data_IF_907226411178
#
_entry.id   IF_907226411178
#
_cell.length_a   1.000
_cell.length_b   1.000
_cell.length_c   1.000
_cell.angle_alpha   90.00
_cell.angle_beta   90.00
_cell.angle_gamma   90.00
#
_symmetry.space_group_name_H-M   'P 1'
#
loop_
_entity.id
_entity.type
_entity.pdbx_description
1 polymer ?
#
# COMPACT_ATOMS: atom_id res chain seq x y z
N UNK A 1 -8.82 10.50 -7.48
CA UNK A 1 -9.22 11.73 -6.56
C UNK A 1 -11.02 12.12 -6.80
N UNK A 2 -10.89 13.32 -7.83
CA UNK A 2 -11.82 13.87 -8.39
C UNK A 2 -13.18 13.21 -8.50
N UNK A 3 -13.09 12.30 -9.61
CA UNK A 3 -14.63 11.34 -9.52
C UNK A 3 -14.94 10.79 -8.55
N UNK A 4 -14.29 10.72 -7.52
CA UNK A 4 -14.47 9.78 -5.71
C UNK A 4 -14.85 11.55 -5.22
N UNK A 5 -14.32 12.39 -5.02
CA UNK A 5 -14.47 13.87 -4.54
C UNK A 5 -16.06 14.54 -4.78
N UNK A 6 -15.89 13.75 -6.10
CA UNK A 6 -17.82 14.63 -6.36
C UNK A 6 -18.43 13.01 -6.73
N UNK A 7 -18.15 12.43 -6.00
CA UNK A 7 -18.76 11.48 -5.94
C UNK A 7 -20.00 10.55 -6.96
N UNK A 8 -18.85 10.69 -8.11
CA UNK A 8 -19.09 9.88 -9.62
C UNK A 8 -18.64 8.46 -9.16
N UNK A 9 -17.77 8.09 -8.18
CA UNK A 9 -16.77 6.85 -7.97
C UNK A 9 -17.04 6.78 -6.69
N UNK A 10 -17.62 5.63 -5.97
CA UNK A 10 -17.07 5.16 -4.90
C UNK A 10 -16.03 4.30 -4.89
N UNK A 11 -15.24 4.57 -4.06
CA UNK A 11 -13.99 3.80 -3.98
C UNK A 11 -13.80 3.26 -2.72
N UNK A 12 -14.88 3.53 -1.54
CA UNK A 12 -14.51 2.86 -0.08
C UNK A 12 -14.45 1.56 -0.03
N UNK A 13 -14.26 0.35 -1.17
CA UNK A 13 -14.33 -0.63 -0.86
C UNK A 13 -13.11 -1.78 -1.74
N UNK A 14 -12.03 -0.72 -2.13
CA UNK A 14 -10.86 -0.22 -2.78
C UNK A 14 -10.21 -1.00 -1.90
N UNK A 15 -9.04 -1.61 -2.01
CA UNK A 15 -7.83 -2.52 -1.34
C UNK A 15 -6.64 -1.67 -2.43
N UNK A 16 -4.95 -1.66 -2.25
CA UNK A 16 -4.17 -1.10 -2.62
C UNK A 16 -3.40 -2.22 -2.31
N UNK A 17 -2.33 -2.85 -3.27
CA UNK A 17 -2.02 -3.71 -3.16
C UNK A 17 -0.55 -3.18 -3.87
N UNK A 18 0.97 -2.61 -3.20
CA UNK A 18 2.22 -2.27 -3.97
C UNK A 18 2.50 -3.37 -4.43
N UNK A 19 3.49 -3.17 -5.59
CA UNK A 19 3.89 -4.13 -6.16
C UNK A 19 5.37 -4.74 -5.48
N UNK A 20 6.19 -3.33 -5.39
CA UNK A 20 7.48 -3.55 -4.72
C UNK A 20 7.52 -2.37 -4.06
N UNK A 21 8.79 -2.40 -2.79
CA UNK A 21 9.43 -1.68 -2.18
C UNK A 21 11.52 -1.20 -1.96
N UNK A 22 11.64 -0.49 -1.76
CA UNK A 22 13.12 -0.74 -1.15
C UNK A 22 13.49 -1.36 0.16
N UNK A 23 14.40 -1.89 -0.41
CA UNK A 23 15.10 -2.87 1.09
C UNK A 23 15.78 -1.50 1.76
N UNK A 24 16.07 -1.74 2.85
CA UNK A 24 16.79 -0.66 3.60
C UNK A 24 16.58 0.41 3.61
N UNK A 25 15.38 1.27 3.18
CA UNK A 25 15.26 2.42 4.05
C UNK A 25 14.32 2.65 5.27
N UNK A 26 14.82 3.48 5.82
CA UNK A 26 14.26 3.47 7.25
C UNK A 26 12.65 3.75 7.11
N UNK A 27 12.01 3.30 8.35
CA UNK A 27 10.63 3.40 8.03
C UNK A 27 10.20 4.55 8.34
N UNK A 28 9.23 5.10 7.42
CA UNK A 28 8.82 6.25 7.26
C UNK A 28 9.35 7.47 6.71
N UNK A 29 10.48 6.87 5.50
CA UNK A 29 11.35 7.84 4.68
C UNK A 29 10.06 8.19 3.69
N UNK A 30 10.40 9.89 3.47
CA UNK A 30 8.92 10.49 2.61
C UNK A 30 8.79 9.99 1.11
N UNK A 31 10.43 9.21 0.71
CA UNK A 31 10.67 8.57 -0.42
C UNK A 31 10.63 7.59 -0.44
N UNK A 32 10.12 6.68 0.95
CA UNK A 32 9.40 5.18 0.45
C UNK A 32 8.37 4.52 -0.17
N UNK A 33 8.07 3.82 -1.28
CA UNK A 33 7.15 3.75 -1.75
C UNK A 33 5.74 3.47 -1.18
N UNK A 34 5.77 2.84 -0.04
CA UNK A 34 4.86 3.06 1.01
C UNK A 34 4.08 4.40 1.07
N UNK A 35 5.17 5.41 1.52
CA UNK A 35 4.77 7.12 1.79
C UNK A 35 4.44 7.46 0.41
N UNK A 36 4.97 7.03 -0.58
CA UNK A 36 4.29 7.79 -1.71
C UNK A 36 3.41 7.70 -1.87
N UNK A 37 2.75 6.09 -1.85
CA UNK A 37 1.46 5.33 -2.06
C UNK A 37 0.08 6.07 -1.85
N UNK A 38 0.66 5.98 -0.19
CA UNK A 38 -0.13 6.84 1.00
C UNK A 38 -0.53 7.89 0.61
N UNK A 39 0.52 8.83 0.59
CA UNK A 39 0.49 10.36 -0.01
C UNK A 39 -0.59 10.86 -1.28
N UNK A 40 -0.12 9.69 -2.59
CA UNK A 40 -0.39 9.88 -3.73
C UNK A 40 -1.85 9.19 -4.42
N UNK A 41 -2.36 8.21 -3.72
CA UNK A 41 -3.79 6.98 -4.01
C UNK A 41 -3.96 6.81 -2.51
N UNK A 42 -3.79 6.76 -1.20
CA UNK A 42 -4.90 6.25 -0.09
C UNK A 42 -5.50 7.93 0.19
N UNK A 43 -4.70 8.73 0.63
CA UNK A 43 -5.28 9.84 1.16
C UNK A 43 -6.13 9.82 0.09
N UNK A 44 -5.63 10.62 -1.57
CA UNK A 44 -6.78 11.06 -1.98
C UNK A 44 -7.92 11.00 -2.45
N UNK A 45 -8.19 9.19 -2.29
CA UNK A 45 -9.20 8.85 -2.32
C UNK A 45 -9.78 8.12 -1.36
N UNK A 46 -9.62 9.25 0.05
CA UNK A 46 -10.40 9.10 0.93
C UNK A 46 -10.08 7.38 1.68
N UNK A 47 -9.31 6.73 1.31
CA UNK A 47 -9.53 5.37 2.20
C UNK A 47 -8.33 5.44 3.33
N UNK A 48 -9.04 4.09 4.23
CA UNK A 48 -8.66 4.27 5.57
C UNK A 48 -6.54 3.38 4.77
N UNK A 49 -5.79 3.62 6.00
CA UNK A 49 -4.36 3.06 5.79
C UNK A 49 -4.57 2.00 5.92
N UNK A 50 -5.92 0.76 6.25
CA UNK A 50 -5.48 -0.55 6.22
C UNK A 50 -6.58 -1.06 5.06
N UNK A 51 -6.39 0.13 3.88
CA UNK A 51 -6.89 -0.37 2.86
C UNK A 51 -5.87 -0.81 1.93
N UNK A 52 -4.71 -0.29 2.55
CA UNK A 52 -3.33 -0.50 2.01
C UNK A 52 -2.64 -2.17 2.58
N UNK A 53 -1.70 -2.41 1.65
CA UNK A 53 -0.90 -3.42 1.69
C UNK A 53 0.67 -3.48 0.77
N UNK A 54 1.68 -4.01 1.40
CA UNK A 54 2.70 -3.71 0.59
C UNK A 54 3.74 -4.58 0.80
N UNK A 55 4.96 -4.88 0.50
CA UNK A 55 6.21 -5.42 0.72
C UNK A 55 6.86 -4.91 2.41
N UNK A 56 6.93 -5.75 2.73
CA UNK A 56 8.16 -5.31 4.32
C UNK A 56 9.65 -5.24 3.66
N UNK A 57 9.59 -3.84 3.15
CA UNK A 57 11.24 -3.39 3.07
C UNK A 57 12.14 -3.62 4.07
N UNK A 58 11.90 -3.58 5.56
CA UNK A 58 12.70 -3.20 6.64
C UNK A 58 12.91 -4.46 6.79
N UNK A 59 12.25 -5.78 6.54
CA UNK A 59 12.15 -7.36 7.11
C UNK A 59 13.97 -7.71 6.88
N UNK A 60 14.30 -8.18 7.46
CA UNK A 60 15.58 -8.89 8.44
C UNK A 60 16.03 -10.30 7.38
N UNK A 61 14.67 -11.29 7.15
CA UNK A 61 14.87 -11.96 6.06
C UNK A 61 13.69 -12.03 5.43
N UNK A 62 14.20 -11.14 3.86
CA UNK A 62 13.43 -10.60 2.70
C UNK A 62 12.84 -11.40 2.06
N UNK A 63 12.84 -12.86 1.90
CA UNK A 63 12.26 -13.83 1.52
C UNK A 63 11.12 -14.37 2.09
N UNK A 64 11.16 -14.27 3.25
CA UNK A 64 10.05 -14.46 4.46
C UNK A 64 8.88 -13.50 3.82
N UNK A 65 9.69 -12.23 3.73
CA UNK A 65 8.84 -11.31 4.09
C UNK A 65 7.94 -11.37 2.80
N UNK A 66 8.60 -11.40 1.52
CA UNK A 66 7.73 -11.48 -0.17
C UNK A 66 6.65 -12.68 0.27
N UNK A 67 6.64 -13.97 0.68
CA UNK A 67 6.33 -15.10 0.98
C UNK A 67 5.05 -14.86 2.02
N UNK A 68 5.37 -13.66 3.21
CA UNK A 68 4.54 -13.32 4.09
C UNK A 68 3.10 -12.23 3.23
N UNK A 69 4.15 -11.86 2.21
CA UNK A 69 3.21 -10.70 1.16
C UNK A 69 2.21 -11.69 0.14
N UNK A 70 2.64 -12.63 -0.01
CA UNK A 70 2.18 -13.47 -1.28
C UNK A 70 0.98 -13.94 -0.73
N UNK A 71 0.95 -14.08 0.25
CA UNK A 71 -0.32 -14.88 0.69
C UNK A 71 -1.13 -14.26 1.27
N UNK A 72 -0.64 -13.65 2.08
CA UNK A 72 -1.24 -12.11 2.22
C UNK A 72 -2.81 -11.54 0.77
N UNK A 73 -1.51 -11.64 -0.26
CA UNK A 73 -2.58 -10.90 -1.23
C UNK A 73 -3.75 -11.92 -1.78
N UNK A 74 -2.96 -13.32 -1.76
CA UNK A 74 -3.77 -14.41 -1.81
C UNK A 74 -5.19 -14.47 -1.55
N UNK A 75 -5.03 -14.20 0.37
CA UNK A 75 -5.98 -13.81 1.11
C UNK A 75 -7.01 -12.87 0.72
N UNK A 76 -6.53 -11.64 0.33
CA UNK A 76 -6.98 -10.37 0.06
C UNK A 76 -8.24 -10.44 -1.35
N UNK A 77 -8.35 -11.22 -2.08
CA UNK A 77 -9.55 -11.33 -2.86
C UNK A 77 -10.44 -12.52 -2.59
#
# INVERSE_FOLDING_TARGET
AARVSDGAVDASRARICQLDEYVGLPPGHPESYRSVVLREVVEPLGLPASSFMGPDGSAEDVQAACEAYDAALGAAG
#
